data_IF_664194270735
#
_entry.id   IF_664194270735
#
_cell.length_a   1.000
_cell.length_b   1.000
_cell.length_c   1.000
_cell.angle_alpha   90.00
_cell.angle_beta   90.00
_cell.angle_gamma   90.00
#
_symmetry.space_group_name_H-M   'P 1'
#
loop_
_entity.id
_entity.type
_entity.pdbx_description
1 polymer ?
#
# COMPACT_ATOMS: atom_id res chain seq x y z
N UNK A 1 5.24 -11.35 3.17
CA UNK A 1 5.99 -11.08 2.00
C UNK A 1 5.32 -10.66 0.71
N UNK A 2 4.37 -10.68 0.67
CA UNK A 2 3.55 -9.99 -0.41
C UNK A 2 3.40 -7.97 -0.13
N UNK A 3 3.57 -7.39 0.64
CA UNK A 3 3.86 -6.27 1.00
C UNK A 3 5.25 -5.95 0.31
N UNK A 4 6.10 -6.47 1.07
CA UNK A 4 7.83 -6.52 0.43
C UNK A 4 7.94 -6.45 -0.80
N UNK A 5 7.21 -7.65 -1.94
CA UNK A 5 7.54 -7.89 -3.33
C UNK A 5 6.88 -7.47 -3.45
N UNK A 6 5.92 -6.21 -3.81
CA UNK A 6 5.34 -5.26 -4.59
C UNK A 6 5.92 -3.68 -3.92
N UNK A 7 6.09 -3.24 -2.46
CA UNK A 7 6.60 -2.09 -2.15
C UNK A 7 7.71 -1.79 -2.50
N UNK A 8 8.45 -2.57 -2.36
CA UNK A 8 10.03 -2.37 -2.39
C UNK A 8 10.33 -2.17 -3.71
N UNK A 9 9.90 -2.25 -4.76
CA UNK A 9 10.43 -2.26 -6.05
C UNK A 9 9.59 -0.93 -6.32
N UNK A 10 8.08 -0.91 -5.80
CA UNK A 10 7.38 0.30 -5.92
C UNK A 10 8.49 1.74 -5.29
N UNK A 11 9.06 1.46 -4.36
CA UNK A 11 10.17 2.32 -4.21
C UNK A 11 11.03 2.97 -4.84
N UNK A 12 11.67 1.43 -5.73
CA UNK A 12 13.17 1.54 -6.11
C UNK A 12 13.31 2.20 -7.40
N UNK A 13 11.92 1.36 -8.34
CA UNK A 13 11.80 1.99 -9.63
C UNK A 13 10.41 2.23 -10.15
N UNK A 14 9.73 2.87 -9.70
CA UNK A 14 8.99 3.81 -9.55
C UNK A 14 8.78 5.26 -10.20
N UNK A 15 8.41 5.41 -10.92
CA UNK A 15 8.52 6.81 -11.89
C UNK A 15 7.79 7.75 -11.27
N UNK A 16 8.39 8.67 -10.11
CA UNK A 16 7.95 9.78 -9.74
C UNK A 16 8.77 10.73 -9.81
N UNK A 17 9.04 10.75 -10.84
CA UNK A 17 10.02 12.05 -11.26
C UNK A 17 9.07 12.93 -12.85
N UNK A 18 8.14 11.96 -13.18
CA UNK A 18 7.64 12.40 -14.19
C UNK A 18 6.80 13.35 -13.71
N UNK A 19 6.41 14.64 -14.71
CA UNK A 19 5.67 15.53 -14.77
C UNK A 19 4.88 15.40 -15.61
N UNK A 20 3.23 15.87 -14.78
CA UNK A 20 2.01 15.70 -15.22
C UNK A 20 1.32 14.94 -16.75
N UNK A 21 0.92 14.05 -16.93
CA UNK A 21 0.59 13.09 -18.06
C UNK A 21 -0.49 12.59 -18.03
N UNK A 22 -1.34 12.10 -18.91
CA UNK A 22 -2.23 11.24 -18.04
C UNK A 22 -2.08 9.82 -17.83
N UNK A 23 -1.21 9.22 -17.73
CA UNK A 23 -0.57 7.78 -17.21
C UNK A 23 -0.28 8.57 -15.57
N UNK A 24 0.16 9.86 -15.15
CA UNK A 24 0.67 10.44 -13.98
C UNK A 24 -0.41 10.09 -13.21
N UNK A 25 -1.70 10.01 -13.50
CA UNK A 25 -3.09 10.26 -12.69
C UNK A 25 -3.31 8.58 -11.91
N UNK A 26 -2.81 7.82 -12.90
CA UNK A 26 -3.41 6.15 -12.35
C UNK A 26 -2.70 5.76 -11.42
N UNK A 27 -3.21 5.02 -10.27
CA UNK A 27 -2.69 4.19 -9.58
C UNK A 27 -1.40 3.09 -10.27
N UNK A 28 -0.44 2.94 -8.87
CA UNK A 28 0.79 1.97 -9.42
C UNK A 28 -0.30 0.95 -9.66
N UNK A 29 0.37 0.03 -10.65
CA UNK A 29 -0.34 -1.47 -10.93
C UNK A 29 0.73 -2.72 -9.97
N UNK A 30 2.06 -2.09 -9.11
CA UNK A 30 2.05 -2.92 -8.08
C UNK A 30 1.22 -2.82 -6.79
N UNK A 31 0.87 -1.34 -6.74
CA UNK A 31 -0.38 -1.20 -5.67
C UNK A 31 -1.36 -2.04 -5.94
N UNK A 32 -2.03 -1.93 -7.09
CA UNK A 32 -3.06 -2.50 -7.71
C UNK A 32 -3.11 -4.34 -7.53
N UNK A 33 -2.35 -4.78 -7.72
CA UNK A 33 -1.81 -6.06 -7.40
C UNK A 33 -1.40 -6.44 -6.23
N UNK A 34 -0.94 -5.44 -5.39
CA UNK A 34 -1.22 -5.92 -4.05
C UNK A 34 -2.35 -5.86 -3.19
N UNK A 35 -2.89 -4.95 -3.76
CA UNK A 35 -4.70 -4.89 -2.89
C UNK A 35 -5.42 -6.19 -3.60
N UNK A 36 -5.35 -6.55 -5.01
CA UNK A 36 -6.03 -7.73 -5.05
C UNK A 36 -5.27 -9.10 -4.06
N UNK A 37 -3.85 -9.43 -4.15
CA UNK A 37 -3.03 -10.24 -3.01
C UNK A 37 -3.66 -10.52 -1.76
N UNK A 38 -3.75 -9.01 -1.24
CA UNK A 38 -4.36 -9.15 0.21
C UNK A 38 -6.13 -9.45 0.38
N UNK A 39 -7.09 -8.86 -0.79
CA UNK A 39 -8.32 -9.42 -0.72
C UNK A 39 -8.34 -10.72 -1.10
N UNK A 40 -7.31 -11.37 -2.00
CA UNK A 40 -7.55 -12.71 -2.20
C UNK A 40 -7.17 -13.49 -1.13
N UNK A 41 -5.90 -13.05 -0.10
CA UNK A 41 -5.96 -13.52 1.42
C UNK A 41 -7.14 -13.68 2.34
N UNK A 42 -7.57 -12.01 2.41
CA UNK A 42 -8.54 -11.69 3.04
C UNK A 42 -9.33 -13.10 3.29
N UNK A 43 -10.36 -13.55 1.73
CA UNK A 43 -11.21 -14.35 1.37
C UNK A 43 -11.11 -15.58 2.39
N UNK A 44 -9.54 -15.79 1.40
CA UNK A 44 -9.28 -17.42 2.27
C UNK A 44 -9.29 -17.67 3.90
N UNK A 45 -8.68 -16.56 4.46
CA UNK A 45 -8.21 -16.55 5.72
C UNK A 45 -9.33 -16.21 6.52
N UNK A 46 -10.87 -15.53 5.96
CA UNK A 46 -11.34 -15.37 6.46
C UNK A 46 -12.82 -16.54 6.56
N UNK A 47 -12.57 -17.49 5.58
CA UNK A 47 -12.98 -18.89 5.92
C UNK A 47 -12.35 -20.03 6.59
N UNK A 48 -10.93 -19.52 6.95
CA UNK A 48 -10.52 -20.87 7.64
C UNK A 48 -10.14 -20.21 9.12
N UNK A 49 -9.99 -19.26 9.54
CA UNK A 49 -9.73 -18.50 11.03
C UNK A 49 -10.99 -18.34 11.64
N UNK A 50 -11.02 -17.85 13.28
CA UNK A 50 -11.76 -17.33 13.88
C UNK A 50 -11.05 -15.80 13.81
N UNK A 51 -12.23 -15.15 14.16
CA UNK A 51 -12.31 -13.54 14.06
C UNK A 51 -11.04 -13.11 14.93
N UNK A 52 -10.61 -13.47 15.79
CA UNK A 52 -9.53 -12.50 16.79
C UNK A 52 -8.11 -13.44 15.83
N UNK A 53 -7.85 -14.33 15.27
CA UNK A 53 -6.63 -15.01 14.72
C UNK A 53 -6.86 -14.29 13.53
N UNK A 54 -8.10 -13.96 12.61
CA UNK A 54 -7.79 -13.13 11.27
C UNK A 54 -7.32 -11.85 11.47
N UNK A 55 -8.31 -11.21 12.54
CA UNK A 55 -7.59 -9.72 13.14
C UNK A 55 -6.18 -9.21 13.51
N UNK A 56 -6.20 -10.28 14.37
CA UNK A 56 -4.48 -10.38 14.81
C UNK A 56 -3.48 -10.65 13.45
N UNK A 57 -3.63 -10.98 12.11
CA UNK A 57 -2.69 -11.22 11.07
C UNK A 57 -3.11 -9.97 10.06
N UNK A 58 -4.25 -8.90 10.17
CA UNK A 58 -4.52 -7.98 9.40
C UNK A 58 -3.76 -6.59 10.04
N UNK A 59 -4.29 -6.93 11.73
CA UNK A 59 -3.73 -5.52 12.07
C UNK A 59 -2.51 -4.59 11.95
N UNK A 60 -1.56 -5.24 12.02
CA UNK A 60 -0.01 -5.42 11.52
C UNK A 60 0.38 -4.40 9.89
N UNK A 61 -0.55 -5.10 9.31
CA UNK A 61 -0.61 -4.52 7.83
C UNK A 61 -0.47 -2.76 7.63
N UNK A 62 -1.10 -2.25 8.30
CA UNK A 62 -1.09 -1.24 7.86
C UNK A 62 0.13 -0.38 8.69
N UNK A 63 0.86 -0.59 9.61
CA UNK A 63 1.70 -0.46 10.27
C UNK A 63 3.05 -0.87 9.30
N UNK A 64 3.30 -1.91 9.09
CA UNK A 64 4.29 -2.39 7.89
C UNK A 64 4.33 -2.23 6.95
N UNK A 65 3.26 -1.46 6.06
CA UNK A 65 3.35 -0.50 4.67
C UNK A 65 3.78 0.78 4.77
N UNK A 66 3.54 1.32 6.05
CA UNK A 66 3.82 3.00 6.11
C UNK A 66 5.68 2.85 6.97
N UNK A 67 6.24 1.83 7.44
CA UNK A 67 7.47 1.50 7.80
C UNK A 67 7.95 1.19 6.18
N UNK A 68 7.47 0.40 5.16
CA UNK A 68 7.98 -0.54 3.96
C UNK A 68 7.84 1.11 3.08
N UNK A 69 7.36 1.96 3.09
CA UNK A 69 7.25 3.15 2.42
C UNK A 69 8.08 4.34 2.69
N UNK A 70 8.23 4.64 4.14
CA UNK A 70 8.98 5.60 4.66
C UNK A 70 10.47 4.83 4.81
N UNK A 71 10.43 3.90 4.72
CA UNK A 71 12.53 3.08 4.59
C UNK A 71 12.74 3.41 3.05
N UNK A 72 11.41 3.16 1.68
CA UNK A 72 11.45 3.50 0.76
C UNK A 72 11.84 4.69 0.38
N UNK A 73 11.14 6.03 0.88
CA UNK A 73 11.69 7.00 0.80
C UNK A 73 13.20 7.65 0.00
N UNK A 74 14.01 6.94 0.45
CA UNK A 74 15.62 7.25 0.45
C UNK A 74 15.81 6.68 -0.89
N UNK A 75 15.19 5.90 -1.82
CA UNK A 75 15.46 5.40 -3.13
C UNK A 75 14.78 6.70 -4.06
N UNK A 76 14.18 7.33 -3.70
CA UNK A 76 13.68 8.72 -4.82
C UNK A 76 14.68 9.65 -4.84
N UNK A 77 15.85 9.88 -5.72
CA UNK A 77 16.16 10.44 -6.50
C UNK A 77 15.85 12.14 -6.61
N UNK A 78 14.68 12.01 -7.15
CA UNK A 78 13.71 12.97 -7.15
C UNK A 78 12.38 12.61 -7.37
N UNK A 79 11.10 13.62 -6.81
CA UNK A 79 10.42 13.73 -6.74
C UNK A 79 9.43 14.97 -7.23
N UNK A 80 8.87 14.66 -7.87
CA UNK A 80 7.84 15.75 -8.83
C UNK A 80 6.51 16.29 -7.88
N UNK A 81 5.91 17.19 -8.16
CA UNK A 81 4.12 17.67 -7.03
C UNK A 81 3.12 16.00 -7.79
N UNK A 82 3.42 16.09 -8.92
CA UNK A 82 2.64 14.80 -9.73
C UNK A 82 2.82 13.57 -8.92
N UNK A 83 3.98 13.26 -8.83
CA UNK A 83 4.74 12.01 -8.05
C UNK A 83 4.28 11.92 -6.61
N UNK A 84 4.07 13.08 -5.95
CA UNK A 84 3.83 12.88 -4.53
C UNK A 84 2.07 12.68 -4.37
N UNK A 85 1.15 13.41 -5.35
CA UNK A 85 -0.02 12.75 -5.48
C UNK A 85 -0.18 11.65 -5.67
N UNK A 86 0.48 11.21 -6.77
CA UNK A 86 0.72 9.85 -7.22
C UNK A 86 0.71 8.84 -5.83
N UNK A 87 1.94 9.29 -4.86
CA UNK A 87 1.91 8.39 -3.51
C UNK A 87 1.31 8.85 -2.81
N UNK A 88 0.30 9.43 -2.59
CA UNK A 88 -0.38 9.88 -1.81
C UNK A 88 -2.04 8.89 -2.03
N UNK A 89 -2.31 8.83 -3.44
CA UNK A 89 -3.05 8.00 -4.12
C UNK A 89 -3.05 6.57 -3.64
N UNK A 90 -1.81 6.27 -3.81
CA UNK A 90 -1.43 4.79 -3.53
C UNK A 90 -1.73 3.92 -2.05
N UNK A 91 -0.96 5.54 -1.14
CA UNK A 91 -1.46 4.61 0.16
C UNK A 91 -2.90 5.27 0.72
N UNK A 92 -3.45 5.67 -0.11
CA UNK A 92 -5.02 6.08 0.28
C UNK A 92 -5.74 4.36 -0.43
N UNK A 93 -5.26 4.43 -1.23
CA UNK A 93 -6.15 2.87 -1.39
C UNK A 93 -5.63 1.62 -0.94
N UNK A 94 -4.57 1.79 -0.42
CA UNK A 94 -4.20 0.65 0.40
C UNK A 94 -4.71 0.45 1.69
N UNK A 95 -4.85 1.56 1.96
CA UNK A 95 -5.74 2.02 3.30
C UNK A 95 -6.76 1.85 3.60
N UNK A 96 -7.69 2.32 2.09
CA UNK A 96 -8.75 1.84 2.15
C UNK A 96 -9.38 -0.27 1.77
N UNK A 97 -8.48 -0.52 1.22
CA UNK A 97 -8.52 -1.90 1.24
C UNK A 97 -8.17 -2.16 2.71
N UNK A 98 -7.39 -2.17 3.08
CA UNK A 98 -7.15 -2.48 4.89
C UNK A 98 -8.55 -2.17 5.49
N UNK A 99 -9.20 -0.90 5.46
CA UNK A 99 -9.88 -0.17 6.88
C UNK A 99 -11.02 -1.09 6.10
N UNK A 100 -11.03 -1.80 5.24
CA UNK A 100 -12.36 -2.36 4.48
C UNK A 100 -12.43 -4.12 5.41
N UNK A 101 -11.58 -4.26 5.54
CA UNK A 101 -11.21 -6.17 5.86
C UNK A 101 -10.81 -5.65 7.43
N UNK A 102 -10.12 -4.86 8.42
CA UNK A 102 -9.97 -4.73 9.70
C UNK A 102 -10.92 -4.18 9.92
N UNK A 103 -11.94 -2.87 9.54
CA UNK A 103 -13.18 -2.30 10.09
C UNK A 103 -12.72 -1.63 11.19
N UNK A 104 -11.24 -0.89 11.12
CA UNK A 104 -10.92 -0.09 11.84
C UNK A 104 -9.83 1.19 11.10
N UNK A 105 -9.29 1.86 11.55
CA UNK A 105 -8.95 3.92 11.12
C UNK A 105 -7.39 2.90 10.95
N UNK A 106 -6.80 2.31 9.80
CA UNK A 106 -5.14 2.37 9.58
C UNK A 106 -4.50 3.52 9.24
N UNK A 107 -4.27 4.33 11.11
CA UNK A 107 -3.95 5.48 11.54
C UNK A 107 -2.53 5.63 11.06
N UNK A 108 -1.50 4.48 11.14
CA UNK A 108 -0.02 4.47 10.71
C UNK A 108 0.13 4.58 9.25
N UNK A 109 -0.57 4.43 8.26
CA UNK A 109 -0.67 4.76 7.07
C UNK A 109 -0.74 6.64 7.12
N UNK A 110 -1.60 7.21 7.63
CA UNK A 110 -1.44 8.64 7.48
C UNK A 110 -0.31 9.26 7.63
N UNK A 111 1.00 9.18 8.77
CA UNK A 111 2.58 8.91 9.11
C UNK A 111 3.42 9.13 7.36
N UNK A 112 2.69 8.21 6.23
CA UNK A 112 3.57 7.24 5.04
C UNK A 112 3.59 8.80 4.01
#
# INVERSE_FOLDING_TARGET
VHCFHYLIPLAKQGNYAIVANAASMDYDPLVVKLNKDISAIEEVMGAALQQHKFQYIFEGLGHLISCILINGAQYFKRISESGIKKMCRNIFVLQQNLTNITMSREADLDFA
#
